data_IF_067770454072
#
_entry.id   IF_067770454072
#
_cell.length_a   1.000
_cell.length_b   1.000
_cell.length_c   1.000
_cell.angle_alpha   90.00
_cell.angle_beta   90.00
_cell.angle_gamma   90.00
#
_symmetry.space_group_name_H-M   'P 1'
#
loop_
_entity.id
_entity.type
_entity.pdbx_description
1 polymer ?
#
# COMPACT_ATOMS: atom_id res chain seq x y z
N UNK A 1 9.97 -17.58 4.61
CA UNK A 1 9.56 -16.21 5.38
C UNK A 1 11.11 -15.75 6.07
N UNK A 2 11.34 -14.70 5.08
CA UNK A 2 12.65 -14.25 5.24
C UNK A 2 13.19 -13.47 7.09
N UNK A 3 14.49 -13.58 7.42
CA UNK A 3 15.22 -13.78 8.57
C UNK A 3 15.02 -12.20 8.78
N UNK A 4 14.54 -11.16 7.71
CA UNK A 4 15.06 -9.43 7.46
C UNK A 4 14.04 -9.67 8.36
N UNK A 5 14.60 -8.15 9.66
CA UNK A 5 13.75 -7.62 10.49
C UNK A 5 12.33 -8.58 11.36
N UNK A 6 12.54 -9.52 11.13
CA UNK A 6 11.52 -10.89 11.76
C UNK A 6 10.78 -10.30 13.25
N UNK A 7 11.50 -10.34 14.39
CA UNK A 7 10.79 -9.40 15.17
C UNK A 7 10.00 -8.34 14.91
N UNK A 8 10.26 -7.43 14.11
CA UNK A 8 9.09 -6.91 13.79
C UNK A 8 8.10 -6.51 12.78
N UNK A 9 7.88 -7.87 12.04
CA UNK A 9 6.97 -8.16 11.33
C UNK A 9 5.71 -8.64 11.82
N UNK A 10 4.48 -7.56 11.41
CA UNK A 10 3.00 -7.83 12.50
C UNK A 10 1.99 -8.37 11.97
N UNK A 11 2.27 -8.57 10.01
CA UNK A 11 1.61 -9.18 8.98
C UNK A 11 2.29 -9.46 7.70
N UNK A 12 1.97 -10.36 7.47
CA UNK A 12 2.31 -11.51 6.02
C UNK A 12 1.50 -12.57 5.47
N UNK A 13 1.10 -12.06 4.14
CA UNK A 13 0.00 -12.41 3.65
C UNK A 13 0.97 -13.23 2.25
N UNK A 14 1.13 -14.42 2.40
CA UNK A 14 1.95 -15.03 0.83
C UNK A 14 0.78 -15.84 0.32
N UNK A 15 -0.30 -15.40 -0.16
CA UNK A 15 -1.41 -15.63 -0.86
C UNK A 15 -1.32 -17.07 -1.55
N UNK A 16 -0.55 -18.57 -0.87
CA UNK A 16 -0.56 -19.83 -1.37
C UNK A 16 -1.86 -20.62 -1.43
N UNK A 17 -3.09 -19.92 -2.19
CA UNK A 17 -4.21 -20.16 -2.24
C UNK A 17 -5.65 -19.66 -1.00
N UNK A 18 -4.66 -19.22 -0.44
CA UNK A 18 -6.00 -18.52 0.97
C UNK A 18 -5.43 -16.94 1.01
N UNK A 19 -6.10 -16.19 1.91
CA UNK A 19 -5.26 -15.12 2.37
C UNK A 19 -5.28 -14.33 3.42
N UNK A 20 -4.94 -16.08 4.53
CA UNK A 20 -4.55 -15.80 5.75
C UNK A 20 -3.12 -14.80 5.67
N UNK A 21 -3.68 -14.25 7.12
CA UNK A 21 -2.21 -13.88 8.12
C UNK A 21 -1.25 -14.97 8.44
N UNK A 22 0.11 -15.37 7.85
CA UNK A 22 0.95 -16.45 8.76
C UNK A 22 1.36 -15.90 9.66
N UNK A 23 1.41 -13.84 10.46
CA UNK A 23 1.99 -13.89 11.42
C UNK A 23 1.00 -13.74 12.38
N UNK A 24 -0.21 -12.26 11.91
CA UNK A 24 -0.79 -11.88 13.20
C UNK A 24 -1.97 -12.97 13.30
N UNK A 25 -2.11 -13.67 12.69
CA UNK A 25 -3.61 -15.19 12.37
C UNK A 25 -5.19 -14.60 11.83
N UNK A 26 -4.56 -13.18 11.02
CA UNK A 26 -6.04 -12.94 10.34
C UNK A 26 -6.35 -13.44 9.00
N UNK A 27 -7.84 -13.55 9.23
CA UNK A 27 -8.28 -14.56 7.90
C UNK A 27 -9.29 -13.59 7.19
N UNK A 28 -9.36 -13.87 5.75
CA UNK A 28 -10.41 -12.85 4.95
C UNK A 28 -11.51 -13.09 6.28
N UNK A 29 -12.72 -11.95 6.00
CA UNK A 29 -13.90 -12.41 6.38
C UNK A 29 -15.08 -12.48 4.86
N UNK A 30 -14.47 -12.29 3.64
CA UNK A 30 -15.10 -12.14 2.64
C UNK A 30 -14.65 -13.35 1.27
N UNK A 31 -14.49 -14.41 1.86
CA UNK A 31 -13.75 -15.70 0.95
C UNK A 31 -14.74 -16.28 0.25
N UNK A 32 -16.29 -15.98 0.74
CA UNK A 32 -17.30 -16.48 0.05
C UNK A 32 -18.01 -15.66 -0.91
N UNK A 33 -17.33 -14.51 -0.78
CA UNK A 33 -18.32 -13.47 -1.98
C UNK A 33 -16.98 -12.69 -2.53
N UNK A 34 -15.82 -13.18 -2.69
CA UNK A 34 -14.90 -12.09 -2.96
C UNK A 34 -14.73 -13.01 -4.47
N UNK A 35 -14.70 -11.86 -5.52
CA UNK A 35 -13.94 -12.35 -6.69
C UNK A 35 -12.58 -12.20 -7.34
N UNK A 36 -11.95 -11.84 -6.40
CA UNK A 36 -10.30 -12.37 -6.19
C UNK A 36 -9.90 -13.67 -6.26
N UNK A 37 -9.34 -14.17 -6.99
CA UNK A 37 -8.79 -15.24 -6.93
C UNK A 37 -7.26 -15.67 -6.69
N UNK A 38 -6.70 -16.88 -6.53
CA UNK A 38 -4.99 -17.64 -6.77
C UNK A 38 -4.47 -17.60 -7.65
N UNK A 39 -4.10 -17.41 -8.49
CA UNK A 39 -3.37 -18.06 -9.66
C UNK A 39 -1.98 -17.87 -9.33
N UNK A 40 -0.84 -18.13 -10.30
CA UNK A 40 0.48 -18.44 -10.44
C UNK A 40 0.95 -16.75 -10.08
N UNK A 41 1.90 -17.06 -9.04
CA UNK A 41 2.83 -16.11 -8.31
C UNK A 41 3.99 -15.49 -8.73
N UNK A 42 5.08 -14.69 -8.15
CA UNK A 42 6.55 -14.45 -8.14
C UNK A 42 6.60 -15.88 -7.15
N UNK A 43 6.27 -15.79 -6.25
CA UNK A 43 6.82 -17.35 -5.02
C UNK A 43 5.19 -18.19 -5.16
N UNK A 44 5.25 -19.45 -5.23
CA UNK A 44 4.03 -19.97 -5.43
C UNK A 44 2.55 -19.34 -5.97
N UNK A 45 1.53 -19.07 -5.31
CA UNK A 45 0.46 -18.15 -6.19
C UNK A 45 0.43 -16.95 -5.24
N UNK A 46 -0.45 -15.99 -5.88
CA UNK A 46 -0.47 -14.63 -5.76
C UNK A 46 -1.70 -14.20 -5.79
N UNK A 47 -2.34 -12.97 -4.91
CA UNK A 47 -4.08 -12.87 -5.23
C UNK A 47 -3.91 -12.17 -6.83
N UNK A 48 -4.62 -12.41 -7.16
CA UNK A 48 -5.25 -11.93 -8.64
C UNK A 48 -6.56 -11.09 -8.19
N UNK A 49 -6.51 -9.65 -8.59
CA UNK A 49 -7.57 -9.14 -8.52
C UNK A 49 -8.47 -8.64 -9.77
N UNK A 50 -9.74 -8.49 -9.77
CA UNK A 50 -10.63 -8.26 -10.85
C UNK A 50 -11.32 -7.12 -11.00
N UNK A 51 -12.19 -6.96 -11.96
CA UNK A 51 -12.63 -5.28 -12.27
C UNK A 51 -14.08 -4.90 -11.72
N UNK A 52 -14.28 -5.75 -10.94
CA UNK A 52 -15.73 -5.26 -9.85
C UNK A 52 -15.34 -5.25 -8.42
N UNK A 53 -16.78 -4.57 -7.94
CA UNK A 53 -16.62 -4.42 -6.42
C UNK A 53 -16.47 -5.19 -5.51
N UNK A 54 -16.39 -6.27 -5.71
CA UNK A 54 -15.90 -7.63 -4.78
C UNK A 54 -14.75 -7.72 -4.80
N UNK A 55 -14.14 -7.72 -5.91
CA UNK A 55 -12.64 -8.10 -5.81
C UNK A 55 -11.44 -7.42 -4.75
N UNK A 56 -11.38 -8.35 -3.98
CA UNK A 56 -10.40 -8.10 -3.09
C UNK A 56 -10.61 -8.54 -1.78
N UNK A 57 -9.59 -8.65 -0.53
CA UNK A 57 -10.02 -9.77 0.78
C UNK A 57 -9.80 -8.39 1.67
N UNK A 58 -11.02 -8.26 2.52
CA UNK A 58 -11.34 -7.87 3.87
C UNK A 58 -10.84 -8.89 5.09
N UNK A 59 -10.59 -8.04 6.17
CA UNK A 59 -10.37 -8.87 7.06
C UNK A 59 -11.11 -7.50 8.28
N UNK A 60 -11.29 -8.23 9.65
CA UNK A 60 -11.38 -7.40 10.76
C UNK A 60 -10.17 -7.95 11.52
N UNK A 61 -9.84 -6.67 12.24
CA UNK A 61 -8.60 -6.17 13.10
C UNK A 61 -8.82 -6.57 14.27
N UNK A 62 -8.33 -7.85 14.48
CA UNK A 62 -8.25 -8.24 16.41
C UNK A 62 -8.17 -6.95 17.09
N UNK A 63 -8.34 -7.01 18.22
CA UNK A 63 -8.44 -6.19 19.06
C UNK A 63 -7.18 -5.53 19.89
N UNK A 64 -6.27 -6.56 19.88
CA UNK A 64 -4.65 -6.37 20.20
C UNK A 64 -3.94 -6.28 18.45
N UNK A 65 -4.76 -5.92 17.54
CA UNK A 65 -3.37 -6.25 16.56
C UNK A 65 -2.64 -4.81 16.25
N UNK A 66 -1.37 -5.15 16.49
CA UNK A 66 -0.14 -3.54 16.44
C UNK A 66 -0.41 -3.24 15.20
N UNK A 67 -1.68 -3.16 14.33
CA UNK A 67 -1.82 -2.28 12.97
C UNK A 67 -2.75 -0.97 13.56
N UNK A 68 -3.28 -1.36 15.19
CA UNK A 68 -4.18 -0.22 15.27
C UNK A 68 -3.53 0.91 15.60
N UNK A 69 -2.04 0.51 16.06
CA UNK A 69 -1.02 1.57 17.40
C UNK A 69 -0.05 1.45 16.68
N UNK A 70 0.20 1.17 15.06
CA UNK A 70 1.78 1.87 14.25
C UNK A 70 1.96 3.31 15.09
N UNK A 71 3.38 3.49 15.31
CA UNK A 71 3.85 4.63 15.29
C UNK A 71 4.72 5.08 14.23
N UNK A 72 5.36 4.16 13.57
CA UNK A 72 6.12 3.99 12.64
C UNK A 72 5.79 2.61 11.55
N UNK A 73 5.71 2.53 10.58
CA UNK A 73 6.15 1.10 9.40
C UNK A 73 6.64 1.03 9.02
N UNK A 74 6.79 -0.19 7.97
CA UNK A 74 7.15 -0.26 6.59
C UNK A 74 6.46 -1.62 5.99
N UNK A 75 5.97 -1.51 4.51
CA UNK A 75 5.59 -2.33 3.69
C UNK A 75 6.16 -2.72 2.95
N UNK A 76 5.85 -3.84 2.21
CA UNK A 76 7.11 -4.57 1.17
C UNK A 76 5.67 -5.41 0.32
N UNK A 77 5.76 -5.62 -0.67
CA UNK A 77 5.03 -6.49 -1.53
C UNK A 77 5.64 -6.31 -3.07
N UNK A 78 5.04 -7.59 -3.70
CA UNK A 78 5.39 -7.72 -4.83
C UNK A 78 3.81 -7.16 -5.94
N UNK A 79 4.29 -6.43 -7.04
CA UNK A 79 3.07 -5.83 -7.91
C UNK A 79 3.48 -6.33 -9.36
N UNK A 80 2.55 -7.10 -10.04
CA UNK A 80 2.39 -7.18 -11.52
C UNK A 80 1.19 -6.55 -11.80
N UNK A 81 1.78 -5.68 -12.65
CA UNK A 81 0.10 -4.79 -13.49
C UNK A 81 -0.39 -5.37 -14.30
N UNK A 82 -1.76 -5.98 -14.50
CA UNK A 82 -1.93 -6.62 -15.84
C UNK A 82 -2.08 -5.69 -16.50
N UNK A 83 -1.17 -5.64 -18.13
CA UNK A 83 -1.00 -4.62 -19.04
C UNK A 83 -2.80 -4.26 -19.15
N UNK A 84 -2.26 -3.04 -19.77
CA UNK A 84 -3.39 -1.77 -20.03
C UNK A 84 -3.47 -2.06 -21.56
N UNK A 85 -4.57 -2.79 -22.21
CA UNK A 85 -4.37 -3.05 -23.10
C UNK A 85 -5.26 -1.65 -23.52
N UNK A 86 -4.83 -0.81 -23.43
CA UNK A 86 -5.25 0.60 -23.41
C UNK A 86 -5.86 1.22 -24.85
N UNK A 87 -6.84 1.08 -25.30
CA UNK A 87 -7.85 2.28 -25.82
C UNK A 87 -8.93 2.98 -24.69
N UNK A 88 -8.63 2.84 -23.35
CA UNK A 88 -9.41 3.59 -22.71
C UNK A 88 -8.38 4.66 -21.74
N UNK A 89 -9.37 6.09 -21.99
CA UNK A 89 -8.59 7.24 -21.70
C UNK A 89 -8.45 7.02 -20.20
N UNK A 90 -9.64 6.10 -19.59
CA UNK A 90 -9.45 6.85 -18.24
C UNK A 90 -9.58 5.03 -17.44
N UNK A 91 -8.29 5.22 -16.88
CA UNK A 91 -7.97 3.91 -15.77
C UNK A 91 -8.32 4.65 -14.50
N UNK A 92 -9.07 4.04 -14.00
CA UNK A 92 -9.44 4.39 -12.77
C UNK A 92 -8.38 4.38 -11.56
N UNK A 93 -7.99 4.88 -10.55
CA UNK A 93 -7.59 4.72 -9.55
C UNK A 93 -7.74 3.59 -8.60
N UNK A 94 -6.64 2.85 -8.53
CA UNK A 94 -6.64 1.41 -8.19
C UNK A 94 -6.16 1.30 -6.64
N UNK A 95 -7.14 0.60 -5.66
CA UNK A 95 -6.21 0.56 -3.97
C UNK A 95 -5.61 -1.04 -4.23
N UNK A 96 -4.47 -0.78 -4.02
CA UNK A 96 -3.28 -1.70 -3.52
C UNK A 96 -3.90 -2.24 -2.12
N UNK A 97 -3.96 -1.70 -1.09
CA UNK A 97 -4.19 -2.12 0.03
C UNK A 97 -4.70 -0.77 0.97
N UNK A 98 -5.53 -1.12 2.04
CA UNK A 98 -6.66 -0.02 2.59
C UNK A 98 -6.80 -0.33 4.08
N UNK A 99 -6.28 0.12 5.17
CA UNK A 99 -5.96 0.22 6.48
C UNK A 99 -7.18 1.54 6.81
N UNK A 100 -8.64 0.84 7.19
CA UNK A 100 -9.57 2.15 7.08
C UNK A 100 -9.28 2.93 8.62
N UNK A 101 -10.12 4.11 8.58
CA UNK A 101 -9.81 4.94 9.68
C UNK A 101 -11.86 5.24 10.04
N UNK A 102 -11.59 5.79 11.52
CA UNK A 102 -13.04 6.44 11.54
C UNK A 102 -13.46 7.94 11.51
N UNK A 103 -14.43 8.50 11.21
CA UNK A 103 -14.74 9.91 11.09
C UNK A 103 -14.68 10.69 9.96
N UNK A 104 -14.59 11.97 10.08
CA UNK A 104 -15.23 12.46 8.76
C UNK A 104 -14.04 12.51 7.69
N UNK A 105 -12.66 11.61 7.52
CA UNK A 105 -12.12 11.39 6.61
C UNK A 105 -12.33 9.61 6.41
N UNK A 106 -12.56 9.51 5.34
CA UNK A 106 -12.82 8.53 4.24
C UNK A 106 -11.82 7.67 3.79
N UNK A 107 -10.57 8.26 3.83
CA UNK A 107 -9.17 7.86 2.94
C UNK A 107 -8.78 6.84 3.66
N UNK A 108 -8.82 6.86 5.24
CA UNK A 108 -8.27 5.50 6.03
C UNK A 108 -6.94 5.77 6.48
N UNK A 109 -6.07 4.75 7.48
CA UNK A 109 -5.25 4.99 8.62
C UNK A 109 -3.87 4.94 7.55
N UNK A 110 -3.56 4.07 6.57
CA UNK A 110 -2.55 3.44 5.88
C UNK A 110 -2.97 2.94 4.32
N UNK A 111 -2.89 3.15 3.40
CA UNK A 111 -2.90 3.13 1.94
C UNK A 111 -2.14 2.75 1.31
N UNK A 112 -2.06 2.11 0.50
CA UNK A 112 -1.16 2.33 -1.41
C UNK A 112 -2.26 2.63 -2.47
N UNK A 113 -2.72 3.60 -2.89
CA UNK A 113 -2.99 3.96 -4.02
C UNK A 113 -2.27 3.93 -5.49
N UNK A 114 -2.24 3.48 -6.35
CA UNK A 114 -2.01 3.23 -8.04
C UNK A 114 -2.97 4.60 -8.72
N UNK A 115 -2.23 5.83 -8.77
CA UNK A 115 -3.02 6.58 -9.51
C UNK A 115 -2.69 6.30 -11.61
N UNK A 116 -3.37 7.16 -12.16
CA UNK A 116 -3.02 7.59 -13.28
C UNK A 116 -1.49 8.24 -13.09
N UNK A 117 -0.82 7.93 -14.31
CA UNK A 117 0.03 9.14 -14.18
C UNK A 117 0.14 10.54 -15.17
N UNK A 118 0.26 11.28 -14.89
CA UNK A 118 0.01 12.81 -15.38
C UNK A 118 1.37 13.44 -15.37
N UNK A 119 2.00 13.46 -16.06
CA UNK A 119 3.57 14.13 -16.76
C UNK A 119 2.90 15.51 -16.38
N UNK A 120 3.48 16.01 -15.30
CA UNK A 120 4.01 17.45 -15.42
C UNK A 120 3.68 18.57 -16.35
N UNK A 121 2.99 18.83 -17.18
CA UNK A 121 2.73 19.92 -18.03
C UNK A 121 2.78 19.06 -19.20
N UNK A 122 2.25 18.18 -19.50
CA UNK A 122 1.99 16.95 -20.31
C UNK A 122 0.26 17.03 -20.30
N UNK A 123 -0.46 17.20 -21.58
CA UNK A 123 -1.48 16.87 -22.24
C UNK A 123 -2.03 15.68 -22.03
N UNK A 124 -1.05 14.46 -22.50
CA UNK A 124 -1.05 13.06 -22.84
C UNK A 124 0.08 12.31 -21.63
N UNK A 125 -1.24 11.51 -20.91
CA UNK A 125 -0.54 10.55 -19.39
C UNK A 125 0.68 9.85 -20.20
N UNK A 126 1.84 9.74 -19.60
CA UNK A 126 2.51 8.42 -19.94
C UNK A 126 1.91 6.76 -18.96
N UNK A 127 1.18 6.20 -20.43
CA UNK A 127 0.62 5.19 -20.35
C UNK A 127 2.09 3.86 -19.86
N UNK A 128 3.15 4.34 -20.07
CA UNK A 128 3.97 3.05 -19.59
C UNK A 128 4.39 2.94 -18.06
N UNK A 129 3.73 3.97 -17.62
CA UNK A 129 4.44 4.17 -16.11
C UNK A 129 2.80 4.39 -14.82
N UNK A 130 2.66 4.00 -13.78
CA UNK A 130 1.72 4.12 -12.74
C UNK A 130 2.15 5.11 -11.70
N UNK A 131 1.54 6.47 -11.58
CA UNK A 131 2.01 6.79 -9.99
C UNK A 131 1.62 6.08 -8.85
N UNK A 132 2.21 5.61 -8.01
CA UNK A 132 1.88 5.35 -6.78
C UNK A 132 1.88 6.49 -5.78
N UNK A 133 1.05 6.49 -4.45
CA UNK A 133 0.66 7.39 -3.48
C UNK A 133 0.56 6.49 -2.32
N UNK A 134 1.46 6.61 -1.52
CA UNK A 134 1.30 5.83 -0.21
C UNK A 134 0.93 7.16 0.69
N UNK A 135 0.09 6.82 1.67
CA UNK A 135 -1.36 7.43 2.76
C UNK A 135 -0.81 6.77 4.02
N UNK A 136 -0.65 8.07 5.04
CA UNK A 136 -0.55 7.65 6.37
C UNK A 136 -1.51 8.53 7.20
N UNK A 137 -1.52 8.61 8.51
CA UNK A 137 -2.37 9.22 9.28
C UNK A 137 -1.65 9.75 10.57
N UNK A 138 -2.40 10.57 11.44
CA UNK A 138 -1.81 11.46 12.27
C UNK A 138 -2.85 12.16 12.86
N UNK A 139 -3.74 11.04 14.20
CA UNK A 139 -5.36 11.60 13.93
C UNK A 139 -4.75 12.94 15.33
N UNK A 140 -3.73 13.23 15.87
CA UNK A 140 -3.45 14.16 16.76
C UNK A 140 -2.73 15.65 16.15
N UNK A 141 -2.86 15.25 15.03
CA UNK A 141 -1.77 16.54 14.11
C UNK A 141 -2.98 17.30 14.39
N UNK A 142 -2.84 18.79 14.28
CA UNK A 142 -3.61 19.99 14.07
C UNK A 142 -4.52 20.56 13.09
N UNK A 143 -3.66 20.01 12.05
CA UNK A 143 -3.56 20.74 10.82
C UNK A 143 -3.80 19.41 9.77
N UNK A 144 -3.07 18.97 8.80
CA UNK A 144 -2.81 18.43 8.12
C UNK A 144 -2.71 16.69 8.53
N UNK A 145 -3.79 16.01 9.51
CA UNK A 145 -3.76 14.98 9.40
C UNK A 145 -3.26 13.99 8.33
N UNK A 146 -3.56 13.69 7.90
CA UNK A 146 -2.99 13.26 6.70
C UNK A 146 -1.98 13.31 5.84
N UNK A 147 -0.69 12.38 5.28
CA UNK A 147 0.43 12.74 5.04
C UNK A 147 0.14 11.79 3.97
N UNK A 148 0.80 12.74 2.85
CA UNK A 148 1.01 11.80 1.54
C UNK A 148 2.53 11.70 0.79
N UNK A 149 2.68 10.62 0.08
CA UNK A 149 4.25 10.45 -0.68
C UNK A 149 3.38 9.87 -1.67
N UNK A 150 3.56 11.00 -2.48
CA UNK A 150 3.16 10.57 -3.89
C UNK A 150 4.03 11.02 -5.24
N UNK A 151 4.23 10.84 -6.68
CA UNK A 151 5.19 11.00 -7.86
C UNK A 151 6.01 10.28 -7.82
N UNK A 152 5.98 9.71 -7.44
CA UNK A 152 6.54 8.14 -8.09
C UNK A 152 6.19 7.12 -8.50
N UNK A 153 6.97 6.44 -9.25
CA UNK A 153 6.29 5.98 -10.52
C UNK A 153 6.93 4.30 -10.64
N UNK A 154 5.88 3.41 -11.09
CA UNK A 154 6.33 2.90 -11.21
C UNK A 154 6.08 1.77 -12.97
N UNK A 155 7.13 1.37 -13.47
CA UNK A 155 6.72 0.99 -15.07
C UNK A 155 5.91 -0.19 -15.18
N UNK A 156 4.78 0.19 -15.93
CA UNK A 156 3.62 -1.23 -16.05
C UNK A 156 3.10 -1.27 -17.53
N UNK A 157 4.23 -0.87 -18.61
CA UNK A 157 4.00 -0.89 -20.23
C UNK A 157 4.66 -2.48 -20.18
N UNK A 158 5.27 -3.19 -19.02
CA UNK A 158 5.45 -4.88 -19.55
C UNK A 158 4.60 -5.54 -18.41
N UNK A 159 4.35 -6.39 -18.47
CA UNK A 159 3.58 -7.18 -17.53
C UNK A 159 4.81 -8.02 -16.16
N UNK A 160 5.87 -7.28 -15.76
CA UNK A 160 6.71 -7.81 -14.95
C UNK A 160 6.15 -7.50 -13.63
N UNK A 161 6.95 -8.43 -12.50
CA UNK A 161 7.01 -8.45 -11.10
C UNK A 161 8.01 -7.56 -10.83
N UNK A 162 6.89 -6.03 -9.81
CA UNK A 162 7.68 -5.67 -9.43
C UNK A 162 7.91 -5.17 -7.30
N UNK A 163 8.88 -5.72 -7.31
CA UNK A 163 9.02 -4.88 -5.47
C UNK A 163 9.26 -3.81 -4.72
N UNK A 164 7.65 -3.72 -3.96
CA UNK A 164 7.94 -2.01 -3.49
C UNK A 164 8.31 -2.47 -2.39
N UNK A 165 8.83 -1.00 -1.56
CA UNK A 165 9.16 -1.10 -0.24
C UNK A 165 8.97 0.33 0.40
N UNK A 166 7.96 0.56 1.26
CA UNK A 166 7.97 2.35 1.60
C UNK A 166 7.75 1.80 2.96
N UNK A 167 8.72 2.62 3.88
CA UNK A 167 8.87 2.80 5.05
C UNK A 167 8.59 4.33 5.54
N UNK A 168 8.16 4.14 6.87
CA UNK A 168 8.19 5.45 7.34
C UNK A 168 8.83 5.39 8.79
N UNK A 169 9.73 6.37 9.31
CA UNK A 169 10.76 5.97 10.45
C UNK A 169 10.30 7.79 11.50
N UNK A 170 9.64 6.96 12.64
CA UNK A 170 9.06 8.71 13.96
C UNK A 170 9.87 8.80 14.01
N UNK A 171 10.77 8.42 14.29
CA UNK A 171 12.34 9.16 14.70
C UNK A 171 12.69 10.31 14.07
N UNK A 172 13.18 9.94 12.55
CA UNK A 172 13.72 10.80 11.56
C UNK A 172 12.47 12.02 11.02
N UNK A 173 11.43 11.26 11.09
CA UNK A 173 9.99 11.68 10.55
C UNK A 173 10.67 11.53 9.01
N UNK A 174 11.39 10.51 8.56
CA UNK A 174 11.46 10.02 6.52
C UNK A 174 10.88 9.45 6.45
N UNK A 175 10.43 9.63 5.20
CA UNK A 175 9.62 8.66 4.23
C UNK A 175 10.68 8.22 3.19
N UNK A 176 10.62 6.61 3.24
CA UNK A 176 11.74 6.59 2.03
C UNK A 176 10.57 5.22 0.81
N UNK A 177 10.84 5.33 -0.14
CA UNK A 177 10.20 4.50 -1.27
C UNK A 177 11.26 3.53 -1.85
N UNK A 178 10.87 1.94 -1.86
CA UNK A 178 12.13 1.23 -2.87
C UNK A 178 11.50 1.07 -3.92
N UNK A 179 11.98 0.24 -5.56
CA UNK A 179 11.36 -0.01 -5.54
C UNK A 179 12.75 -1.15 -6.79
N UNK A 180 12.01 -2.45 -6.38
CA UNK A 180 13.16 -3.38 -7.30
C UNK A 180 15.01 -3.14 -6.17
N UNK A 181 14.26 -2.89 -4.75
CA UNK A 181 16.28 -3.11 -3.81
C UNK A 181 16.39 -1.63 -4.09
N UNK A 182 15.85 -0.33 -5.16
CA UNK A 182 16.54 0.98 -5.45
C UNK A 182 16.02 1.83 -4.54
N UNK A 183 16.64 2.93 -3.96
CA UNK A 183 16.10 4.00 -3.29
C UNK A 183 15.51 5.01 -4.51
N UNK A 184 14.37 5.14 -4.20
CA UNK A 184 14.10 6.95 -4.77
C UNK A 184 14.00 7.63 -4.10
N UNK A 185 14.66 8.88 -5.18
CA UNK A 185 14.81 9.83 -4.82
C UNK A 185 14.12 10.85 -5.17
N UNK A 186 13.51 11.13 -5.97
CA UNK A 186 11.81 11.74 -6.44
C UNK A 186 11.08 11.66 -6.11
N UNK A 187 10.50 12.30 -4.79
CA UNK A 187 8.76 12.34 -4.52
C UNK A 187 9.26 14.05 -5.42
N UNK A 188 7.47 13.91 -5.93
CA UNK A 188 7.39 15.55 -6.14
C UNK A 188 7.22 16.33 -5.03
N UNK A 189 7.45 17.37 -4.98
CA UNK A 189 6.78 18.68 -3.78
C UNK A 189 7.87 18.63 -3.27
N UNK A 190 8.87 19.87 -2.87
CA UNK A 190 10.11 19.73 -1.48
C UNK A 190 9.12 19.79 -0.26
N UNK A 191 7.90 19.31 -0.55
CA UNK A 191 6.88 19.00 0.72
C UNK A 191 7.39 17.24 1.14
N UNK A 192 7.35 16.59 0.23
CA UNK A 192 7.79 15.40 0.35
C UNK A 192 8.96 14.45 0.09
N UNK A 193 9.67 15.57 0.03
CA UNK A 193 11.35 14.93 -0.21
C UNK A 193 12.00 14.36 0.57
N UNK A 194 11.37 13.00 0.89
CA UNK A 194 11.57 12.04 2.07
C UNK A 194 11.04 12.64 3.53
N UNK A 195 11.26 13.71 3.65
CA UNK A 195 11.25 13.84 5.21
C UNK A 195 9.51 14.44 4.83
N UNK A 196 8.46 13.83 5.90
CA UNK A 196 7.52 14.05 6.33
C UNK A 196 7.18 15.44 7.51
N UNK A 197 6.58 16.18 7.00
CA UNK A 197 6.06 16.96 8.43
C UNK A 197 4.97 17.40 8.20
N UNK A 198 4.76 18.18 9.42
CA UNK A 198 3.08 18.79 9.35
C UNK A 198 2.70 19.94 9.94
N UNK A 199 2.43 21.36 9.43
CA UNK A 199 2.19 22.93 9.53
C UNK A 199 1.38 22.56 10.92
N UNK A 200 1.88 23.11 11.88
CA UNK A 200 1.08 23.87 13.18
C UNK A 200 1.29 25.04 13.19
N UNK A 201 0.10 25.94 13.08
CA UNK A 201 0.35 27.61 13.11
C UNK A 201 1.04 28.43 12.20
N UNK A 202 1.28 27.62 10.74
CA UNK A 202 1.96 28.06 9.87
C UNK A 202 3.65 27.29 9.96
N UNK A 203 4.20 26.68 10.91
CA UNK A 203 5.14 26.30 11.32
C UNK A 203 5.47 24.57 10.42
N UNK A 204 6.23 24.60 10.14
CA UNK A 204 6.82 23.25 9.67
C UNK A 204 7.58 22.42 10.87
N UNK A 205 6.92 21.50 11.51
CA UNK A 205 7.39 20.54 12.17
C UNK A 205 7.88 19.65 11.83
N UNK A 206 8.68 18.53 12.93
CA UNK A 206 8.46 16.49 12.23
C UNK A 206 7.50 16.25 12.55
N UNK A 207 6.80 15.00 12.27
CA UNK A 207 5.78 14.59 11.81
C UNK A 207 5.80 13.74 13.49
N UNK A 208 6.50 13.12 13.71
CA UNK A 208 6.90 11.70 14.34
C UNK A 208 5.91 10.71 14.74
N UNK A 209 5.72 10.48 15.47
CA UNK A 209 4.86 9.13 16.09
C UNK A 209 3.65 9.20 15.14
N UNK A 210 3.13 8.17 14.40
CA UNK A 210 1.71 8.49 13.77
C UNK A 210 0.32 8.09 14.85
N UNK A 211 -0.37 8.41 14.68
CA UNK A 211 -1.65 8.10 15.79
C UNK A 211 -2.44 7.55 14.70
N UNK A 212 -2.89 6.62 14.43
CA UNK A 212 -3.91 6.27 13.45
C UNK A 212 -5.69 6.12 14.50
N UNK A 213 -6.70 6.72 13.54
CA UNK A 213 -8.00 6.87 14.10
C UNK A 213 -8.36 5.43 13.87
N UNK A 214 -8.63 5.25 15.20
CA UNK A 214 -9.09 3.39 15.42
C UNK A 214 -9.69 2.71 14.09
N UNK A 215 -8.46 1.90 13.56
CA UNK A 215 -8.97 1.22 12.50
C UNK A 215 -9.79 0.16 12.95
N UNK A 216 -10.33 -0.44 12.27
CA UNK A 216 -11.39 -1.70 12.78
C UNK A 216 -11.01 -2.87 11.61
N UNK A 217 -10.89 -2.39 9.81
CA UNK A 217 -10.82 -3.21 9.09
C UNK A 217 -9.46 -2.51 8.23
N UNK A 218 -9.10 -4.01 7.63
CA UNK A 218 -7.87 -3.76 6.63
C UNK A 218 -8.19 -4.41 5.34
N UNK A 219 -8.19 -4.31 4.33
CA UNK A 219 -7.80 -4.94 2.98
C UNK A 219 -7.19 -5.09 2.21
N UNK A 220 -7.08 -5.80 0.97
CA UNK A 220 -6.06 -6.27 0.05
C UNK A 220 -6.79 -6.06 -0.98
N UNK A 221 -6.08 -5.27 -1.95
CA UNK A 221 -6.86 -5.20 -3.58
C UNK A 221 -7.94 -3.87 -3.57
N UNK A 222 -8.81 -3.55 -2.82
CA UNK A 222 -9.85 -2.87 -2.55
C UNK A 222 -9.78 -1.73 -1.51
N UNK A 223 -11.02 -0.54 -1.16
CA UNK A 223 -11.35 -0.04 -0.14
C UNK A 223 -11.90 -0.95 0.38
N UNK A 224 -11.73 -1.04 2.38
CA UNK A 224 -12.47 -1.60 3.01
C UNK A 224 -13.99 -1.48 2.75
N UNK A 225 -14.46 -0.32 2.89
CA UNK A 225 -15.59 0.56 2.69
C UNK A 225 -16.67 -0.63 1.30
N UNK A 226 -15.98 -0.86 0.40
CA UNK A 226 -16.48 -1.22 -0.58
C UNK A 226 -16.53 -2.60 -0.63
N UNK A 227 -15.74 -3.18 0.28
CA UNK A 227 -15.87 -4.52 0.50
C UNK A 227 -16.83 -5.23 1.41
N UNK A 228 -16.85 -4.16 2.51
CA UNK A 228 -18.06 -4.22 3.45
C UNK A 228 -19.55 -3.88 3.11
N UNK A 229 -19.81 -3.17 1.79
CA UNK A 229 -20.73 -3.32 1.26
C UNK A 229 -21.38 -2.10 2.72
N UNK A 230 -20.55 -1.11 3.47
CA UNK A 230 -20.75 0.24 3.52
C UNK A 230 -20.66 1.49 3.07
N UNK A 231 -20.68 1.41 2.10
CA UNK A 231 -20.46 1.93 0.50
C UNK A 231 -20.55 3.17 1.29
N UNK A 232 -19.71 4.23 2.19
CA UNK A 232 -19.81 5.96 2.70
C UNK A 232 -18.83 6.93 1.38
N UNK A 233 -18.19 5.79 0.37
CA UNK A 233 -18.01 6.70 -0.84
C UNK A 233 -18.72 5.85 -2.25
N UNK A 234 -19.36 6.71 -2.95
CA UNK A 234 -19.97 6.26 -4.04
C UNK A 234 -18.60 6.97 -5.13
N UNK A 235 -17.68 6.27 -5.18
CA UNK A 235 -17.01 7.42 -5.77
C UNK A 235 -15.71 6.27 -6.58
N UNK A 236 -17.25 6.21 -7.80
CA UNK A 236 -16.13 5.45 -9.02
C UNK A 236 -14.77 5.78 -9.67
N UNK A 237 -13.94 6.40 -8.87
CA UNK A 237 -13.02 6.76 -9.37
C UNK A 237 -12.04 5.73 -8.77
N UNK A 238 -12.16 5.48 -7.43
CA UNK A 238 -11.10 4.21 -6.64
C UNK A 238 -11.64 2.68 -7.01
N UNK A 239 -11.20 2.33 -8.13
CA UNK A 239 -11.28 1.39 -8.15
C UNK A 239 -10.34 -0.26 -7.69
N UNK A 240 -11.22 -1.50 -7.24
CA UNK A 240 -9.89 -2.28 -7.16
C UNK A 240 -8.56 -2.66 -8.30
N UNK A 241 -7.81 -3.38 -7.05
CA UNK A 241 -6.45 -3.21 -8.07
C UNK A 241 -6.71 -4.54 -8.81
N UNK A 242 -6.66 -4.41 -10.28
CA UNK A 242 -6.66 -5.70 -11.41
C UNK A 242 -5.19 -6.70 -11.59
N UNK A 243 -4.30 -6.11 -11.35
CA UNK A 243 -2.80 -7.25 -10.86
C UNK A 243 -3.10 -7.96 -10.24
N UNK A 244 -1.99 -8.38 -9.80
CA UNK A 244 -1.41 -9.52 -8.99
C UNK A 244 -0.19 -9.01 -8.27
N UNK A 245 -1.23 -9.43 -6.34
CA UNK A 245 0.18 -8.40 -5.16
C UNK A 245 0.47 -10.44 -5.22
N UNK A 246 1.62 -10.36 -4.52
CA UNK A 246 2.59 -11.19 -3.88
C UNK A 246 3.39 -11.01 -2.97
N UNK A 247 3.43 -11.94 -1.94
CA UNK A 247 4.26 -11.91 -0.70
C UNK A 247 4.37 -10.31 0.27
N UNK A 248 3.13 -9.73 0.47
CA UNK A 248 2.95 -8.61 0.78
C UNK A 248 3.05 -8.63 2.47
N UNK A 249 4.37 -8.37 3.13
CA UNK A 249 4.63 -7.71 4.62
C UNK A 249 4.30 -6.61 5.39
N UNK A 250 4.00 -6.52 6.42
CA UNK A 250 3.74 -5.37 7.09
C UNK A 250 4.69 -5.62 8.23
N UNK A 251 5.72 -4.50 8.76
CA UNK A 251 6.47 -4.09 9.71
C UNK A 251 5.89 -2.69 10.48
N UNK A 252 6.42 -3.07 12.17
CA UNK A 252 6.40 -1.99 12.97
C UNK A 252 7.51 -0.86 13.28
N UNK A 253 7.51 -0.49 12.17
CA UNK A 253 9.02 0.09 12.36
C UNK A 253 9.60 -0.02 10.67
N UNK A 254 10.20 1.60 10.83
CA UNK A 254 10.81 1.45 9.57
C UNK A 254 12.18 0.86 8.87
N UNK A 255 12.36 -0.23 8.21
CA UNK A 255 13.14 -0.89 7.32
C UNK A 255 14.36 0.32 6.86
N UNK A 256 15.77 -0.52 7.48
CA UNK A 256 16.93 0.45 6.44
C UNK A 256 17.36 0.46 5.05
N UNK A 257 17.97 1.52 4.60
CA UNK A 257 18.21 1.19 3.38
C UNK A 257 18.69 -0.56 3.02
N UNK A 258 19.66 -1.12 3.76
CA UNK A 258 20.25 -2.08 3.94
C UNK A 258 19.34 -3.53 4.34
N UNK A 259 18.51 -3.41 5.04
CA UNK A 259 17.12 -4.26 4.69
C UNK A 259 16.57 -4.37 3.68
N UNK A 260 15.99 -3.76 3.47
CA UNK A 260 15.12 -3.19 1.61
C UNK A 260 15.83 -3.92 1.10
N UNK A 261 17.22 -3.57 0.71
CA UNK A 261 17.79 -4.30 -0.36
C UNK A 261 18.00 -6.00 0.20
N UNK A 262 18.02 -5.93 1.49
CA UNK A 262 18.37 -8.07 1.55
C UNK A 262 17.36 -8.11 1.54
N UNK A 263 16.02 -7.43 1.83
CA UNK A 263 14.76 -8.26 1.57
C UNK A 263 14.52 -8.30 -0.12
N UNK A 264 14.58 -7.57 -0.96
CA UNK A 264 14.92 -7.94 -2.34
C UNK A 264 15.50 -9.00 -3.06
N UNK A 265 16.52 -8.97 -2.32
CA UNK A 265 17.63 -10.01 -2.94
C UNK A 265 17.50 -11.42 -2.25
N UNK A 266 17.31 -11.64 -1.32
CA UNK A 266 16.02 -12.77 -0.45
C UNK A 266 15.74 -13.13 -1.50
N UNK A 267 14.07 -12.22 -2.16
CA UNK A 267 13.03 -12.55 -2.72
C UNK A 267 13.11 -12.88 -4.02
N UNK A 268 14.09 -11.98 -4.49
CA UNK A 268 14.27 -12.17 -6.34
C UNK A 268 14.78 -13.39 -6.36
N UNK A 269 15.39 -14.00 -6.29
CA UNK A 269 16.30 -15.18 -6.01
C UNK A 269 15.17 -16.42 -5.87
N UNK A 270 14.78 -16.49 -4.97
CA UNK A 270 13.67 -17.40 -5.05
C UNK A 270 12.28 -17.34 -6.20
N UNK A 271 12.68 -17.66 -7.23
CA UNK A 271 11.53 -18.04 -9.06
C UNK A 271 11.21 -19.35 -8.24
N UNK A 272 10.49 -19.79 -8.93
CA UNK A 272 9.50 -21.02 -9.42
C UNK A 272 9.65 -21.76 -10.32
#
# INVERSE_FOLDING_TARGET
>A
PGTIAKSNLIAYFAFEGDGKDEVGSMTPSNMSTTTATFVDGRRGKALQGAADKNSGLLYTLPADSKLKTLKAFSFALWLKQVPNTIETTDLPEQMVFHLDGKGDWIWGNLFLLQHRNWPEGESERDRNFAEMDCYFWKDDAQEWKGQRANNWFVEVSVPTWRHIICTYDNVTSEFHGYIDGVHITHFDGAEYGGVKRWQAGGEEVPLGDLKFNNPEKFAIGAWCDRLAGTDLQNDDWASPFKGLIDEFRIYDRALTAAEAKDLYDAEVTQIN
#
